data_IF_630228542666
#
_entry.id   IF_630228542666
#
_cell.length_a   1.000
_cell.length_b   1.000
_cell.length_c   1.000
_cell.angle_alpha   90.00
_cell.angle_beta   90.00
_cell.angle_gamma   90.00
#
_symmetry.space_group_name_H-M   'P 1'
#
loop_
_entity.id
_entity.type
_entity.pdbx_description
1 polymer ?
#
# COMPACT_ATOMS: atom_id res chain seq x y z
N UNK A 1 -15.80 1.13 0.91
CA UNK A 1 -15.90 0.01 2.06
C UNK A 1 -14.89 -0.69 2.42
N UNK A 2 -14.18 -1.32 3.74
CA UNK A 2 -13.40 -2.41 4.08
C UNK A 2 -14.36 -3.46 3.78
N UNK A 3 -13.49 -4.50 2.75
CA UNK A 3 -14.19 -5.63 2.76
C UNK A 3 -14.75 -5.68 1.14
N UNK A 4 -14.10 -4.74 0.76
CA UNK A 4 -14.43 -4.48 -0.94
C UNK A 4 -13.65 -5.58 -1.93
N UNK A 5 -12.16 -6.18 -1.32
CA UNK A 5 -11.49 -6.88 -2.03
C UNK A 5 -10.28 -5.96 -2.60
N UNK A 6 -10.23 -5.15 -2.21
CA UNK A 6 -8.72 -4.11 -2.73
C UNK A 6 -7.63 -5.25 -2.85
N UNK A 7 -7.33 -5.43 -1.36
CA UNK A 7 -6.10 -6.32 -1.04
C UNK A 7 -6.09 -7.46 -1.84
N UNK A 8 -7.46 -7.98 -1.85
CA UNK A 8 -7.32 -9.82 -3.30
C UNK A 8 -7.31 -8.99 -4.46
N UNK A 9 -7.18 -7.92 -4.71
CA UNK A 9 -7.47 -7.13 -6.09
C UNK A 9 -5.42 -6.96 -6.21
N UNK A 10 -4.94 -6.19 -5.56
CA UNK A 10 -3.46 -6.05 -5.01
C UNK A 10 -2.91 -6.80 -5.21
N UNK A 11 -2.84 -8.23 -4.73
CA UNK A 11 -2.40 -9.24 -4.75
C UNK A 11 -2.47 -10.44 -6.00
N UNK A 12 -3.36 -10.00 -6.61
CA UNK A 12 -3.74 -11.17 -7.90
C UNK A 12 -2.83 -10.21 -9.04
N UNK A 13 -2.98 -9.02 -9.24
CA UNK A 13 -2.04 -7.69 -10.17
C UNK A 13 -0.54 -8.32 -9.72
N UNK A 14 -0.19 -8.07 -8.30
CA UNK A 14 1.29 -8.53 -8.14
C UNK A 14 1.35 -9.55 -8.51
N UNK A 15 0.82 -10.89 -8.81
CA UNK A 15 0.80 -11.89 -9.50
C UNK A 15 1.47 -11.83 -10.79
N UNK A 16 0.37 -11.15 -11.59
CA UNK A 16 0.17 -11.02 -13.23
C UNK A 16 1.63 -10.11 -13.57
N UNK A 17 1.45 -8.92 -12.62
CA UNK A 17 2.98 -7.96 -13.38
C UNK A 17 4.53 -8.78 -12.73
N UNK A 18 4.79 -9.57 -11.35
CA UNK A 18 5.88 -10.17 -11.41
C UNK A 18 6.13 -11.02 -12.36
N UNK A 19 5.50 -11.54 -13.42
CA UNK A 19 5.96 -12.03 -14.47
C UNK A 19 6.77 -11.76 -15.35
N UNK A 20 6.51 -9.94 -15.63
CA UNK A 20 6.84 -9.49 -16.72
C UNK A 20 7.83 -8.16 -16.25
N UNK A 21 7.37 -7.65 -14.99
CA UNK A 21 8.60 -6.63 -14.49
C UNK A 21 8.71 -6.68 -13.10
N UNK A 22 9.81 -6.13 -12.59
CA UNK A 22 10.04 -6.21 -11.42
C UNK A 22 9.33 -5.32 -10.41
N UNK A 23 8.82 -5.66 -9.33
CA UNK A 23 7.48 -5.47 -8.45
C UNK A 23 8.20 -5.46 -7.06
N UNK A 24 7.77 -4.24 -6.39
CA UNK A 24 8.55 -4.09 -5.12
C UNK A 24 7.04 -3.55 -4.36
N UNK A 25 7.00 -3.99 -3.24
CA UNK A 25 5.78 -3.21 -2.09
C UNK A 25 5.32 -4.25 -0.99
N UNK A 26 4.50 -3.54 -0.05
CA UNK A 26 3.59 -4.59 0.52
C UNK A 26 2.37 -4.06 0.36
N UNK A 27 1.78 -5.43 0.97
CA UNK A 27 0.00 -5.58 0.86
C UNK A 27 -0.47 -5.64 2.64
N UNK A 28 -1.65 -4.87 3.18
CA UNK A 28 -2.05 -4.63 4.81
C UNK A 28 -3.25 -6.03 4.76
N UNK A 29 -2.72 -7.01 5.79
CA UNK A 29 -3.64 -8.32 6.31
C UNK A 29 -4.83 -8.28 7.29
N UNK A 30 -5.55 -8.73 7.41
CA UNK A 30 -6.52 -8.82 8.25
C UNK A 30 -6.16 -9.64 9.05
N UNK A 31 -5.57 -9.14 10.87
CA UNK A 31 -5.28 -10.20 11.61
C UNK A 31 -7.04 -10.39 12.23
N UNK A 32 -6.87 -11.74 12.36
CA UNK A 32 -8.38 -12.29 13.02
C UNK A 32 -7.65 -13.72 14.23
N UNK A 33 -8.62 -14.00 15.35
CA UNK A 33 -7.73 -14.55 16.32
C UNK A 33 -8.31 -16.26 15.66
N UNK A 34 -7.63 -17.49 15.22
CA UNK A 34 -7.69 -18.89 14.74
C UNK A 34 -8.47 -19.47 15.55
N UNK A 35 -8.48 -19.29 17.08
CA UNK A 35 -9.43 -20.44 18.21
C UNK A 35 -11.05 -20.02 18.31
N UNK A 36 -11.48 -19.51 17.20
CA UNK A 36 -13.37 -19.37 17.35
C UNK A 36 -14.01 -20.41 16.22
N UNK A 37 -14.79 -21.30 16.61
CA UNK A 37 -15.40 -22.55 16.50
C UNK A 37 -16.63 -21.40 15.29
N UNK A 38 -16.57 -20.32 15.31
CA UNK A 38 -17.72 -19.59 14.87
C UNK A 38 -17.09 -18.76 13.65
N UNK A 39 -18.02 -18.42 12.40
CA UNK A 39 -17.33 -17.50 11.38
C UNK A 39 -17.25 -16.30 11.69
N UNK A 40 -17.38 -15.64 12.34
CA UNK A 40 -16.84 -14.40 12.88
C UNK A 40 -16.18 -14.31 13.86
N UNK A 41 -14.89 -14.41 14.13
CA UNK A 41 -13.91 -14.08 14.40
C UNK A 41 -13.44 -12.37 14.47
N UNK A 42 -13.44 -11.49 15.35
CA UNK A 42 -13.28 -10.03 15.31
C UNK A 42 -12.02 -9.75 15.13
N UNK A 43 -11.81 -8.79 14.39
CA UNK A 43 -10.75 -8.19 13.61
C UNK A 43 -9.52 -8.04 14.91
N UNK A 44 -8.96 -8.33 15.21
CA UNK A 44 -7.99 -8.18 16.04
C UNK A 44 -6.80 -6.92 15.93
N UNK A 45 -6.36 -7.26 14.33
CA UNK A 45 -5.19 -6.02 14.24
C UNK A 45 -5.28 -5.97 12.71
N UNK A 46 -3.90 -5.48 12.56
CA UNK A 46 -3.63 -5.07 10.64
C UNK A 46 -2.02 -5.80 10.64
N UNK A 47 -1.28 -6.71 9.78
CA UNK A 47 -0.10 -7.14 9.49
C UNK A 47 0.50 -6.16 8.18
N UNK A 48 1.58 -5.73 7.84
CA UNK A 48 2.16 -5.35 6.66
C UNK A 48 2.81 -6.97 6.37
N UNK A 49 2.68 -7.15 4.86
CA UNK A 49 3.23 -8.28 4.29
C UNK A 49 4.01 -7.96 3.17
N UNK A 50 5.50 -7.92 2.91
CA UNK A 50 5.80 -8.04 1.47
C UNK A 50 5.49 -8.68 0.44
N UNK A 51 5.58 -7.98 -0.61
CA UNK A 51 5.24 -8.65 -1.83
C UNK A 51 6.21 -9.16 -2.29
N UNK A 52 7.04 -10.43 -2.54
CA UNK A 52 8.11 -10.92 -2.47
C UNK A 52 7.54 -12.80 -3.55
N UNK A 53 8.77 -12.89 -4.14
CA UNK A 53 8.21 -14.21 -4.62
C UNK A 53 9.33 -15.22 -3.92
N UNK A 54 10.03 -14.90 -3.01
CA UNK A 54 11.17 -15.88 -2.12
C UNK A 54 11.33 -15.90 -0.91
N UNK A 55 10.66 -14.96 -0.09
CA UNK A 55 10.49 -14.91 1.36
C UNK A 55 8.98 -14.00 1.74
N UNK A 56 8.22 -14.72 2.57
CA UNK A 56 7.11 -13.66 2.91
C UNK A 56 7.71 -13.14 4.36
N UNK A 57 8.14 -12.10 4.18
CA UNK A 57 8.27 -10.95 5.37
C UNK A 57 7.10 -9.82 5.84
N UNK A 58 6.65 -10.39 7.26
CA UNK A 58 5.59 -9.69 7.43
C UNK A 58 5.87 -9.04 8.93
N UNK A 59 5.41 -7.76 8.93
CA UNK A 59 5.47 -6.85 10.54
C UNK A 59 4.42 -6.54 10.66
N UNK A 60 4.34 -6.10 11.87
CA UNK A 60 2.85 -5.83 12.61
C UNK A 60 2.56 -4.22 12.09
N UNK A 61 1.16 -4.21 11.67
CA UNK A 61 0.94 -2.14 11.66
C UNK A 61 0.12 -1.97 12.89
N UNK A 62 -0.90 -2.81 13.29
CA UNK A 62 -1.76 -2.27 14.41
C UNK A 62 -2.61 -3.33 15.25
N UNK A 63 -2.63 -3.39 16.34
CA UNK A 63 -3.66 -4.40 17.02
C UNK A 63 -4.25 -3.99 17.74
N UNK A 64 -4.92 -4.72 18.69
CA UNK A 64 -6.21 -4.09 19.60
C UNK A 64 -5.82 -4.09 20.78
N UNK A 65 -5.92 -3.03 21.52
CA UNK A 65 -5.64 -3.01 23.12
C UNK A 65 -5.42 -4.54 23.80
N UNK A 66 -4.37 -5.22 24.22
CA UNK A 66 -4.17 -6.53 24.72
C UNK A 66 -3.64 -7.41 23.83
N UNK A 67 -3.67 -7.37 22.41
CA UNK A 67 -3.27 -8.03 21.06
C UNK A 67 -1.91 -7.66 21.16
N UNK A 68 -1.01 -6.91 21.18
CA UNK A 68 -0.24 -6.17 20.85
C UNK A 68 1.46 -7.38 20.90
N UNK A 69 2.06 -7.31 20.42
CA UNK A 69 2.94 -8.11 19.94
C UNK A 69 4.36 -7.35 20.68
N UNK A 70 4.69 -6.19 21.43
CA UNK A 70 5.81 -5.60 21.11
C UNK A 70 5.30 -4.50 22.58
N UNK A 71 6.15 -4.36 23.45
CA UNK A 71 6.72 -2.90 24.24
C UNK A 71 6.35 -1.60 23.43
N UNK A 72 5.07 -1.36 23.86
CA UNK A 72 4.62 0.03 23.10
C UNK A 72 4.95 1.02 24.18
N UNK A 73 5.44 2.24 23.47
CA UNK A 73 5.09 3.68 24.11
C UNK A 73 4.14 4.10 24.29
N UNK A 74 3.95 4.37 25.55
CA UNK A 74 2.28 5.27 26.38
C UNK A 74 1.97 6.06 25.60
N UNK A 75 2.42 6.60 24.50
CA UNK A 75 1.94 8.02 23.38
C UNK A 75 1.97 7.09 22.35
N UNK A 76 1.73 5.94 22.07
CA UNK A 76 1.78 5.44 20.64
C UNK A 76 0.42 5.46 20.25
N UNK A 77 0.47 6.21 18.69
CA UNK A 77 -0.61 6.48 18.12
C UNK A 77 -1.71 5.63 17.82
N UNK A 78 -3.07 5.86 18.16
CA UNK A 78 -4.59 4.63 17.94
C UNK A 78 -5.38 5.42 16.62
N UNK A 79 -5.87 4.41 15.81
CA UNK A 79 -6.71 4.75 14.97
C UNK A 79 -8.23 3.58 15.04
N UNK A 80 -9.01 4.48 15.95
CA UNK A 80 -10.27 3.73 16.35
C UNK A 80 -9.77 2.70 17.52
N UNK A 81 -9.91 1.30 18.04
CA UNK A 81 -9.56 0.57 18.48
C UNK A 81 -8.28 0.09 18.88
N UNK A 82 -7.37 0.40 17.53
CA UNK A 82 -6.15 0.12 16.74
C UNK A 82 -4.76 1.09 17.44
N UNK A 83 -4.29 -0.01 17.78
CA UNK A 83 -2.84 1.12 18.44
C UNK A 83 -1.56 0.33 17.52
N UNK A 84 -1.01 1.52 16.80
CA UNK A 84 -0.29 1.56 15.67
C UNK A 84 1.29 1.43 16.33
N UNK A 85 1.61 0.06 15.77
CA UNK A 85 3.06 -0.11 16.10
C UNK A 85 4.24 0.24 14.79
N UNK A 86 4.29 1.56 14.73
CA UNK A 86 5.21 1.99 14.09
C UNK A 86 6.53 1.43 14.06
N UNK A 87 7.37 1.89 14.72
CA UNK A 87 8.58 0.20 14.76
C UNK A 87 8.31 -0.38 14.48
N UNK A 88 7.70 -1.47 14.22
CA UNK A 88 7.59 -2.59 13.68
C UNK A 88 7.10 -2.23 12.29
N UNK A 89 5.52 -1.54 12.04
CA UNK A 89 5.50 -0.96 10.44
C UNK A 89 6.55 -0.86 9.75
N UNK A 90 7.37 0.25 10.27
CA UNK A 90 8.73 1.01 9.61
C UNK A 90 9.82 0.28 9.61
N UNK A 91 10.15 -0.92 10.09
CA UNK A 91 11.12 -1.66 9.78
C UNK A 91 11.01 -2.66 8.62
N UNK A 92 9.56 -2.33 8.20
CA UNK A 92 9.48 -3.74 7.06
C UNK A 92 9.11 -2.40 5.86
N UNK A 93 8.35 -1.32 6.00
CA UNK A 93 8.05 -0.68 4.97
C UNK A 93 9.16 0.28 4.42
N UNK A 94 9.61 0.94 5.42
CA UNK A 94 10.42 1.85 5.09
C UNK A 94 11.58 1.19 4.28
N UNK A 95 12.32 0.31 4.34
CA UNK A 95 13.43 -0.19 3.70
C UNK A 95 12.82 -0.97 2.39
N UNK A 96 11.49 -1.10 2.30
CA UNK A 96 10.92 -1.15 0.65
C UNK A 96 10.53 -0.23 0.03
N UNK A 97 10.71 1.04 0.49
CA UNK A 97 10.50 1.92 -0.27
C UNK A 97 11.58 2.44 -0.16
N UNK A 98 12.38 2.18 0.34
CA UNK A 98 14.09 2.79 0.00
C UNK A 98 14.57 2.04 -1.50
N UNK A 99 14.57 0.86 -1.17
CA UNK A 99 14.70 -0.27 -2.96
C UNK A 99 14.03 0.36 -3.70
N UNK A 100 12.65 1.10 -3.77
CA UNK A 100 12.24 1.73 -4.89
C UNK A 100 13.03 2.48 -5.37
N UNK A 101 12.93 3.61 -4.13
CA UNK A 101 13.82 4.63 -4.11
C UNK A 101 14.92 5.08 -5.29
N UNK A 102 15.51 3.57 -4.53
CA UNK A 102 17.02 3.33 -5.22
C UNK A 102 17.15 2.96 -6.66
N UNK A 103 16.29 1.99 -6.71
CA UNK A 103 15.77 1.85 -7.95
C UNK A 103 15.56 3.12 -9.49
N UNK A 104 15.12 3.93 -9.06
CA UNK A 104 14.37 5.02 -9.49
C UNK A 104 15.69 5.84 -9.63
N UNK A 105 16.64 6.05 -8.86
CA UNK A 105 17.89 6.92 -8.81
C UNK A 105 19.12 6.18 -9.43
N UNK A 106 18.99 4.82 -9.65
CA UNK A 106 19.97 4.13 -10.47
C UNK A 106 19.41 4.47 -11.96
N UNK A 107 20.88 5.26 -12.43
CA UNK A 107 21.07 5.41 -13.88
C UNK A 107 21.33 3.88 -14.66
N UNK A 108 21.53 3.00 -14.09
CA UNK A 108 21.96 1.85 -14.84
C UNK A 108 21.05 0.96 -14.31
N UNK A 109 19.75 1.00 -13.60
CA UNK A 109 18.82 -0.05 -13.52
C UNK A 109 18.52 -0.53 -14.67
N UNK A 110 18.25 -1.15 -15.15
CA UNK A 110 17.75 -1.68 -16.38
C UNK A 110 16.07 -2.17 -16.28
N UNK A 111 15.18 -1.20 -16.60
CA UNK A 111 14.09 -1.98 -17.10
C UNK A 111 12.90 -0.79 -15.74
N UNK A 112 11.73 -1.10 -16.75
CA UNK A 112 10.73 -0.74 -15.64
C UNK A 112 10.37 -1.32 -14.98
N UNK A 113 9.94 -0.58 -13.50
CA UNK A 113 9.76 -1.31 -12.05
C UNK A 113 8.04 -0.94 -11.49
N UNK A 114 7.59 -1.55 -10.48
CA UNK A 114 5.93 -0.83 -10.15
C UNK A 114 6.68 -1.41 -8.64
N UNK A 115 5.83 -0.07 -8.19
CA UNK A 115 5.79 -0.05 -6.73
C UNK A 115 4.47 -0.19 -6.08
N UNK A 116 3.47 -1.13 -5.15
CA UNK A 116 2.72 -1.45 -4.85
C UNK A 116 2.80 -1.62 -3.21
N UNK A 117 1.54 -0.76 -2.88
CA UNK A 117 1.06 -0.36 -1.56
C UNK A 117 -0.14 -0.47 -1.02
N UNK A 118 -0.34 -1.47 -0.32
CA UNK A 118 -1.87 -1.77 0.29
C UNK A 118 -2.11 -1.32 1.60
N UNK A 119 -2.30 -0.29 2.17
CA UNK A 119 -2.83 0.66 2.07
C UNK A 119 -1.93 1.69 2.40
N UNK A 120 -2.41 3.34 1.32
CA UNK A 120 -1.84 4.70 2.27
C UNK A 120 -3.16 5.31 2.88
N UNK A 121 -3.24 4.83 4.16
CA UNK A 121 -4.64 5.22 5.14
C UNK A 121 -3.91 5.65 6.14
N UNK A 122 -4.96 5.93 7.21
CA UNK A 122 -4.82 6.71 8.87
C UNK A 122 -3.64 6.18 9.54
N UNK A 123 -3.70 4.52 9.05
CA UNK A 123 -2.77 3.86 10.34
C UNK A 123 -1.39 3.73 9.82
N UNK A 124 -0.78 3.96 8.18
CA UNK A 124 0.51 4.41 7.69
C UNK A 124 0.60 5.18 7.76
N UNK A 125 0.25 6.51 7.66
CA UNK A 125 0.21 7.66 7.85
C UNK A 125 0.54 8.21 9.19
N UNK A 126 0.18 7.56 10.63
CA UNK A 126 0.86 7.71 11.57
C UNK A 126 2.52 7.65 11.95
N UNK A 127 3.28 7.35 10.66
CA UNK A 127 4.41 7.38 10.67
C UNK A 127 4.94 8.32 9.66
N UNK A 128 6.01 9.56 10.10
CA UNK A 128 6.20 10.50 9.61
C UNK A 128 7.31 10.33 8.57
N UNK A 129 8.01 9.48 8.66
CA UNK A 129 8.91 8.72 8.26
C UNK A 129 8.43 8.04 6.88
N UNK A 130 7.46 7.61 7.13
CA UNK A 130 6.37 6.99 5.53
C UNK A 130 5.70 7.68 5.17
N UNK A 131 5.42 8.58 5.33
CA UNK A 131 4.79 9.81 4.79
C UNK A 131 6.00 10.96 3.55
N UNK A 132 7.10 10.99 4.46
CA UNK A 132 7.89 11.83 3.97
C UNK A 132 8.61 10.95 2.41
N UNK A 133 8.50 9.66 3.04
CA UNK A 133 9.19 8.86 1.58
C UNK A 133 8.08 8.68 0.23
N UNK A 134 6.91 8.45 0.85
CA UNK A 134 5.75 8.41 0.21
C UNK A 134 5.82 9.96 -1.15
N UNK A 135 5.81 10.99 -0.22
CA UNK A 135 5.98 12.16 -1.26
C UNK A 135 6.88 12.07 -2.19
N UNK A 136 7.90 11.45 -1.27
CA UNK A 136 9.57 11.39 -2.29
C UNK A 136 9.28 11.38 -3.34
N UNK A 137 8.89 9.46 -3.14
CA UNK A 137 8.63 8.16 -3.99
C UNK A 137 7.57 8.93 -5.40
N UNK A 138 6.52 9.60 -4.96
CA UNK A 138 5.81 10.61 -6.11
C UNK A 138 6.37 11.62 -7.02
N UNK A 139 7.53 12.34 -6.42
CA UNK A 139 7.98 13.52 -6.60
C UNK A 139 8.74 12.76 -7.21
N UNK A 140 9.59 11.63 -7.47
CA UNK A 140 10.31 11.23 -8.34
C UNK A 140 9.63 10.48 -9.56
N UNK A 141 8.79 10.16 -9.24
CA UNK A 141 7.98 9.16 -10.42
C UNK A 141 7.50 10.22 -11.12
N UNK A 142 7.27 11.52 -10.65
CA UNK A 142 6.27 12.41 -11.55
C UNK A 142 7.18 13.20 -12.20
N UNK A 143 9.13 12.93 -12.20
CA UNK A 143 9.97 14.19 -12.66
C UNK A 143 10.74 13.22 -13.80
N UNK A 144 10.43 11.71 -13.34
CA UNK A 144 11.35 10.74 -14.14
C UNK A 144 10.80 10.53 -15.37
N UNK A 145 9.93 11.28 -16.17
CA UNK A 145 8.74 10.33 -17.05
C UNK A 145 9.65 11.24 -18.07
N UNK A 146 11.17 11.43 -18.35
CA UNK A 146 12.53 11.80 -19.53
C UNK A 146 13.49 10.67 -19.03
N UNK A 147 13.87 9.75 -18.32
CA UNK A 147 14.68 9.06 -18.07
C UNK A 147 14.37 7.50 -18.52
N UNK A 148 15.46 6.83 -18.68
CA UNK A 148 15.41 5.19 -19.63
C UNK A 148 14.40 4.39 -18.44
N UNK A 149 14.53 4.75 -16.97
CA UNK A 149 14.31 3.83 -16.06
C UNK A 149 12.75 5.09 -15.78
N UNK A 150 12.01 3.58 -15.83
CA UNK A 150 10.12 3.96 -15.82
C UNK A 150 9.91 3.37 -14.45
N UNK A 151 9.19 3.94 -13.94
CA UNK A 151 8.59 3.17 -12.39
C UNK A 151 6.70 3.71 -12.55
N UNK A 152 6.17 2.63 -11.72
CA UNK A 152 4.53 3.30 -11.36
C UNK A 152 4.20 3.10 -10.21
N UNK A 153 3.65 3.42 -8.99
CA UNK A 153 3.17 3.73 -8.36
C UNK A 153 1.84 3.08 -8.15
N UNK A 154 1.04 1.59 -8.00
CA UNK A 154 -0.26 1.60 -7.32
C UNK A 154 -0.32 1.63 -5.86
N UNK A 155 -1.37 2.22 -5.68
CA UNK A 155 -1.64 2.48 -4.18
C UNK A 155 -3.12 1.97 -4.05
N UNK A 156 -3.63 1.86 -2.90
CA UNK A 156 -4.90 1.49 -2.46
C UNK A 156 -5.38 3.04 -1.63
N UNK A 157 -6.15 3.17 -1.66
CA UNK A 157 -6.80 4.63 -0.85
C UNK A 157 -8.18 4.30 -0.11
N UNK A 158 -8.33 4.74 1.27
CA UNK A 158 -9.59 5.04 1.74
C UNK A 158 -11.00 5.29 1.10
N UNK A 159 -12.01 4.83 0.65
CA UNK A 159 -13.13 4.80 -0.29
C UNK A 159 -13.51 6.46 0.30
N UNK A 160 -14.03 6.16 1.14
CA UNK A 160 -14.98 7.16 2.48
C UNK A 160 -14.59 8.63 1.86
N UNK A 161 -15.43 9.51 1.72
CA UNK A 161 -15.42 10.58 1.35
C UNK A 161 -16.42 11.56 2.38
N UNK A 162 -16.00 12.54 2.83
CA UNK A 162 -16.64 13.64 3.89
C UNK A 162 -17.95 14.17 2.73
N UNK A 163 -18.54 15.27 3.04
CA UNK A 163 -19.57 15.52 2.37
C UNK A 163 -18.94 17.00 1.66
N UNK A 164 -17.94 17.04 1.52
CA UNK A 164 -16.75 17.89 0.75
C UNK A 164 -16.39 17.35 -0.26
N UNK A 165 -16.52 16.21 -0.42
CA UNK A 165 -16.23 15.29 -1.34
C UNK A 165 -14.66 14.72 -1.40
N UNK A 166 -13.92 15.39 -0.33
CA UNK A 166 -12.57 14.72 -0.07
C UNK A 166 -12.52 13.52 1.05
N UNK A 167 -11.44 12.93 1.04
CA UNK A 167 -11.35 12.06 1.83
C UNK A 167 -10.90 12.26 3.60
N UNK A 168 -10.37 13.49 3.73
CA UNK A 168 -10.30 14.25 5.10
C UNK A 168 -8.81 13.84 5.73
N UNK A 169 -7.88 12.72 4.22
CA UNK A 169 -6.37 12.93 4.71
C UNK A 169 -5.60 13.28 3.83
N UNK A 170 -4.96 14.55 4.46
CA UNK A 170 -4.53 15.32 3.47
C UNK A 170 -3.45 15.44 1.97
N UNK A 171 -2.64 14.20 2.75
CA UNK A 171 -1.59 13.50 2.09
C UNK A 171 -2.85 12.89 0.26
N UNK A 172 -3.51 11.70 0.93
CA UNK A 172 -4.14 11.01 0.13
C UNK A 172 -5.29 12.09 -0.98
N UNK A 173 -5.51 13.45 -0.23
CA UNK A 173 -6.45 14.00 -1.02
C UNK A 173 -5.54 14.57 -2.19
N UNK A 174 -4.26 14.86 -1.47
CA UNK A 174 -3.22 15.76 -2.15
C UNK A 174 -2.67 14.59 -3.81
N UNK A 175 -2.52 13.29 -3.33
CA UNK A 175 -1.94 12.68 -4.05
C UNK A 175 -3.57 12.17 -5.21
N UNK A 176 -4.70 11.75 -4.62
CA UNK A 176 -5.63 11.25 -5.75
C UNK A 176 -6.04 13.02 -7.04
N UNK A 177 -5.80 14.13 -6.14
CA UNK A 177 -6.17 15.48 -7.15
C UNK A 177 -4.91 15.51 -8.36
N UNK A 178 -3.61 14.66 -8.74
CA UNK A 178 -2.79 15.02 -8.96
C UNK A 178 -3.13 14.84 -10.43
N UNK A 179 -2.60 15.21 -11.80
CA UNK A 179 -2.79 14.93 -13.03
C UNK A 179 -2.65 13.53 -13.51
N UNK A 180 -1.53 13.29 -12.75
CA UNK A 180 -0.70 12.16 -13.60
C UNK A 180 -1.33 10.72 -12.82
N UNK A 181 -2.53 10.94 -12.05
CA UNK A 181 -3.09 9.63 -11.05
C UNK A 181 -4.39 9.17 -11.91
N UNK A 182 -4.40 7.95 -11.85
CA UNK A 182 -5.60 7.18 -12.68
C UNK A 182 -6.20 6.58 -11.23
N UNK A 183 -7.61 6.94 -10.82
CA UNK A 183 -8.46 6.49 -10.34
C UNK A 183 -9.27 5.20 -9.85
N UNK A 184 -9.26 4.43 -9.34
CA UNK A 184 -9.97 3.20 -9.68
C UNK A 184 -11.06 2.84 -8.84
N UNK A 185 -12.41 3.28 -8.77
CA UNK A 185 -13.63 2.80 -7.41
C UNK A 185 -13.50 1.17 -7.78
N UNK A 186 -13.40 0.65 -6.70
CA UNK A 186 -13.40 -0.66 -6.10
C UNK A 186 -14.69 -1.05 -5.80
N UNK A 187 -15.85 -1.85 -6.15
CA UNK A 187 -17.21 -2.04 -5.76
C UNK A 187 -17.03 -3.61 -5.88
N UNK A 188 -18.37 -4.44 -4.90
CA UNK A 188 -18.20 -5.84 -5.06
C UNK A 188 -18.47 -6.42 -6.19
N UNK A 189 -19.36 -5.51 -7.54
CA UNK A 189 -19.56 -5.71 -8.67
C UNK A 189 -18.70 -6.05 -9.49
N UNK A 190 -17.99 -4.87 -9.40
CA UNK A 190 -16.94 -4.71 -10.18
C UNK A 190 -15.42 -5.04 -10.40
N UNK A 191 -15.37 -5.78 -9.11
CA UNK A 191 -13.63 -6.26 -8.83
C UNK A 191 -12.97 -6.93 -9.34
N UNK A 192 -13.72 -8.11 -10.16
CA UNK A 192 -13.60 -9.19 -11.28
C UNK A 192 -13.30 -8.43 -12.49
N UNK A 193 -13.67 -7.22 -13.16
CA UNK A 193 -13.21 -6.62 -14.07
C UNK A 193 -12.44 -5.83 -14.22
N UNK A 194 -12.24 -4.61 -12.75
CA UNK A 194 -11.43 -4.18 -12.72
C UNK A 194 -9.66 -4.40 -12.53
N UNK A 195 -9.98 -5.66 -12.45
CA UNK A 195 -8.15 -6.13 -12.43
C UNK A 195 -7.74 -5.82 -13.87
N UNK A 196 -8.20 -6.28 -14.47
CA UNK A 196 -7.75 -5.93 -15.91
C UNK A 196 -7.83 -4.64 -16.24
N UNK A 197 -8.37 -3.42 -16.33
CA UNK A 197 -8.26 -2.49 -16.50
C UNK A 197 -7.10 -1.34 -15.73
N UNK A 198 -6.68 -2.36 -14.51
CA UNK A 198 -5.94 -1.71 -13.49
C UNK A 198 -4.44 -2.05 -14.35
N UNK A 199 -4.73 -3.76 -14.49
CA UNK A 199 -3.49 -4.07 -15.22
C UNK A 199 -3.10 -3.43 -16.72
N UNK A 200 -3.87 -3.28 -17.72
CA UNK A 200 -3.57 -2.68 -18.66
C UNK A 200 -3.20 -0.89 -18.48
N UNK A 201 -3.69 -0.26 -17.94
CA UNK A 201 -3.29 1.05 -17.20
C UNK A 201 -2.07 1.06 -16.64
N UNK A 202 -1.61 0.20 -15.92
CA UNK A 202 0.18 0.02 -15.69
C UNK A 202 0.95 -0.09 -16.65
N UNK A 203 0.68 -1.11 -17.46
CA UNK A 203 1.21 -2.06 -18.04
C UNK A 203 2.01 -0.47 -19.48
N UNK A 204 0.71 0.10 -20.14
CA UNK A 204 0.65 1.21 -20.71
C UNK A 204 1.42 1.99 -20.26
N UNK A 205 1.75 2.84 -19.30
CA UNK A 205 2.19 3.31 -18.15
C UNK A 205 3.90 3.28 -17.77
N UNK A 206 4.13 1.84 -18.23
CA UNK A 206 5.60 1.46 -18.48
C UNK A 206 6.03 0.94 -19.95
N UNK A 207 5.56 0.76 -20.84
CA UNK A 207 5.54 0.86 -22.57
C UNK A 207 5.20 2.43 -22.82
N UNK A 208 4.72 3.20 -22.53
CA UNK A 208 4.93 4.59 -23.30
C UNK A 208 6.24 5.62 -22.84
#
# INVERSE_FOLDING_TARGET
ASGTGKTTLVSRLFQLLSKHVSVTGFITEEVRPTQTSSRRSSRIGFDVVLLSTLDERRATLARCAGHETTALPAHAPRVGQYVVQLSSFESLALPCLQTTLNSLSDRNASGPSVCIIDEIGKMELCSPSFCAKIEKLIDLISTVSKQSSRAVLVATVPSARRPDGRRGIPLVDSLCSRPNVCLFEVTFSNRDDILQKVYQAVMDRLLL
#
